data_IF_761657199194
#
_entry.id   IF_761657199194
#
_cell.length_a   1.000
_cell.length_b   1.000
_cell.length_c   1.000
_cell.angle_alpha   90.00
_cell.angle_beta   90.00
_cell.angle_gamma   90.00
#
_symmetry.space_group_name_H-M   'P 1'
#
loop_
_entity.id
_entity.type
_entity.pdbx_description
1 polymer ?
#
# COMPACT_ATOMS: atom_id res chain seq x y z
N UNK A 1 28.47 -7.48 -12.86
CA UNK A 1 26.93 -7.73 -11.88
C UNK A 1 26.76 -8.91 -12.34
N UNK A 2 27.44 -9.71 -11.97
CA UNK A 2 27.14 -11.78 -11.92
C UNK A 2 26.67 -11.84 -11.39
N UNK A 3 25.48 -12.21 -11.49
CA UNK A 3 23.85 -13.15 -11.04
C UNK A 3 24.40 -14.38 -10.58
N UNK A 4 24.49 -15.09 -9.70
CA UNK A 4 25.13 -16.44 -9.03
C UNK A 4 24.26 -17.76 -10.61
N UNK A 5 25.15 -18.87 -10.60
CA UNK A 5 24.26 -19.37 -11.10
C UNK A 5 23.39 -20.41 -11.19
N UNK A 6 22.55 -20.15 -10.21
CA UNK A 6 21.69 -21.31 -9.53
C UNK A 6 20.48 -20.53 -8.42
N UNK A 7 20.21 -19.30 -9.37
CA UNK A 7 19.13 -17.92 -8.97
C UNK A 7 17.96 -18.37 -9.52
N UNK A 8 16.86 -19.55 -9.35
CA UNK A 8 15.36 -20.02 -9.83
C UNK A 8 14.72 -18.23 -9.71
N UNK A 9 14.88 -17.54 -10.58
CA UNK A 9 14.40 -16.10 -10.49
C UNK A 9 12.86 -16.66 -11.62
N UNK A 10 11.40 -16.06 -10.46
CA UNK A 10 10.25 -16.08 -11.23
C UNK A 10 9.48 -14.91 -11.16
N UNK A 11 9.43 -14.67 -12.44
CA UNK A 11 8.74 -13.10 -12.68
C UNK A 11 7.50 -13.71 -12.62
N UNK A 12 6.75 -12.90 -11.79
CA UNK A 12 5.08 -12.75 -12.22
C UNK A 12 4.89 -11.52 -12.49
N UNK A 13 3.96 -10.96 -13.25
CA UNK A 13 3.34 -9.81 -13.22
C UNK A 13 1.96 -10.10 -14.14
N UNK A 14 0.85 -9.54 -14.00
CA UNK A 14 -0.07 -9.79 -15.26
C UNK A 14 -0.38 -9.54 -15.88
N UNK A 15 -0.86 -10.32 -17.24
CA UNK A 15 -0.52 -10.36 -18.59
C UNK A 15 -1.24 -8.92 -19.28
N UNK A 16 -2.28 -8.46 -18.22
CA UNK A 16 -3.25 -7.60 -18.72
C UNK A 16 -2.42 -6.09 -18.29
N UNK A 17 -2.01 -5.52 -19.31
CA UNK A 17 -1.17 -4.36 -19.22
C UNK A 17 -2.15 -3.10 -18.21
N UNK A 18 -3.16 -2.56 -18.45
CA UNK A 18 -4.27 -1.80 -18.07
C UNK A 18 -4.26 -2.54 -16.63
N UNK A 19 -4.27 -3.51 -16.12
CA UNK A 19 -4.47 -3.70 -14.55
C UNK A 19 -2.89 -3.78 -14.02
N UNK A 20 -1.76 -3.65 -14.44
CA UNK A 20 -0.82 -3.31 -14.52
C UNK A 20 -0.22 -2.10 -13.89
N UNK A 21 -1.19 -0.55 -14.93
CA UNK A 21 -1.01 0.36 -14.79
C UNK A 21 -2.26 0.92 -13.58
N UNK A 22 -3.17 0.05 -13.64
CA UNK A 22 -3.88 0.46 -12.22
C UNK A 22 -3.90 -0.10 -11.00
N UNK A 23 -2.61 -0.92 -11.12
CA UNK A 23 -2.43 -1.84 -9.91
C UNK A 23 -2.57 -1.53 -8.46
N UNK A 24 -2.17 -0.05 -8.42
CA UNK A 24 -1.97 0.45 -7.43
C UNK A 24 -3.17 1.44 -7.05
N UNK A 25 -4.12 1.12 -8.03
CA UNK A 25 -5.50 2.06 -7.54
C UNK A 25 -6.59 0.96 -7.64
N UNK A 26 -6.78 0.04 -7.93
CA UNK A 26 -7.01 -1.23 -7.77
C UNK A 26 -6.80 -2.02 -6.75
N UNK A 27 -5.86 -1.62 -5.93
CA UNK A 27 -4.97 -2.24 -4.56
C UNK A 27 -5.66 -1.14 -3.44
N UNK A 28 -5.95 -0.16 -3.79
CA UNK A 28 -5.90 0.92 -2.96
C UNK A 28 -7.54 0.76 -2.91
N UNK A 29 -8.62 0.82 -3.88
CA UNK A 29 -9.82 0.74 -3.92
C UNK A 29 -10.38 -0.46 -3.00
N UNK A 30 -8.96 -2.02 -2.92
CA UNK A 30 -9.84 -2.81 -2.14
C UNK A 30 -9.29 -2.95 -0.19
N UNK A 31 -8.11 -1.53 -0.30
CA UNK A 31 -7.86 -1.12 1.11
C UNK A 31 -8.89 -0.45 1.44
N UNK A 32 -9.19 0.35 0.81
CA UNK A 32 -10.47 1.20 1.00
C UNK A 32 -11.96 0.80 1.50
N UNK A 33 -11.82 -0.89 1.13
CA UNK A 33 -13.24 -1.43 1.29
C UNK A 33 -13.19 -2.28 2.15
N UNK A 34 -11.77 -2.52 3.23
CA UNK A 34 -11.13 -3.38 3.65
C UNK A 34 -12.11 -3.02 5.66
N UNK A 35 -12.68 -3.55 6.54
CA UNK A 35 -13.42 -3.32 7.84
C UNK A 35 -12.11 -2.65 8.75
N UNK A 36 -10.56 -3.45 8.58
CA UNK A 36 -9.61 -2.92 9.08
C UNK A 36 -9.33 -1.92 8.91
N UNK A 37 -9.54 -1.38 7.70
CA UNK A 37 -9.50 0.43 7.33
C UNK A 37 -9.92 1.65 8.17
N UNK A 38 -10.75 1.10 8.44
CA UNK A 38 -11.75 2.03 9.28
C UNK A 38 -11.18 2.56 10.52
N UNK A 39 -10.55 1.96 10.94
CA UNK A 39 -9.11 1.75 12.25
C UNK A 39 -8.09 2.92 11.69
N UNK A 40 -7.57 3.00 10.59
CA UNK A 40 -6.60 4.08 10.04
C UNK A 40 -6.82 5.14 9.63
N UNK A 41 -8.73 4.88 9.50
CA UNK A 41 -9.47 6.92 9.41
C UNK A 41 -8.99 7.80 10.32
N UNK A 42 -8.35 8.30 9.93
CA UNK A 42 -7.65 10.31 10.14
C UNK A 42 -9.02 11.12 10.43
N UNK A 43 -9.76 11.29 11.50
CA UNK A 43 -10.77 12.49 11.51
C UNK A 43 -10.14 13.83 11.29
N UNK A 44 -11.10 15.00 10.82
CA UNK A 44 -11.41 16.36 10.26
C UNK A 44 -10.10 16.62 12.21
N UNK A 45 -10.69 16.80 12.95
CA UNK A 45 -10.54 16.73 14.46
C UNK A 45 -8.96 16.39 14.77
N UNK A 46 -9.06 15.23 14.26
CA UNK A 46 -7.25 14.43 15.08
C UNK A 46 -6.34 15.19 14.33
N UNK A 47 -6.21 15.19 13.14
CA UNK A 47 -5.45 16.06 12.05
C UNK A 47 -5.60 17.71 12.93
N UNK A 48 -6.57 18.43 12.63
CA UNK A 48 -6.09 19.96 13.42
C UNK A 48 -5.10 19.86 15.02
N UNK A 49 -6.04 19.06 15.52
CA UNK A 49 -4.25 18.61 16.72
C UNK A 49 -3.49 18.22 16.89
N UNK A 50 -3.11 16.98 16.01
CA UNK A 50 -2.07 16.49 16.31
C UNK A 50 -1.16 16.57 15.14
N UNK A 51 -1.71 17.88 13.84
CA UNK A 51 -1.14 18.24 12.50
C UNK A 51 -0.52 17.08 12.17
N UNK A 52 0.75 17.35 11.28
CA UNK A 52 1.59 16.06 10.37
C UNK A 52 1.34 14.66 11.44
N UNK A 53 1.45 14.98 12.68
CA UNK A 53 2.24 13.94 13.52
C UNK A 53 1.27 12.48 13.83
N UNK A 54 0.29 13.15 13.19
CA UNK A 54 -0.82 11.69 13.47
C UNK A 54 -0.75 10.87 12.58
N UNK A 55 -0.39 10.89 11.57
CA UNK A 55 0.57 10.03 10.39
C UNK A 55 1.59 9.06 11.03
N UNK A 56 2.41 9.11 11.78
CA UNK A 56 3.13 8.12 12.17
C UNK A 56 2.51 7.67 13.39
N UNK A 57 1.59 7.77 14.35
CA UNK A 57 0.37 6.87 14.93
C UNK A 57 -0.12 5.75 14.35
N UNK A 58 0.11 5.70 13.46
CA UNK A 58 -0.50 4.64 13.10
C UNK A 58 0.01 3.41 12.41
N UNK A 59 -0.26 2.53 13.01
CA UNK A 59 0.72 0.97 12.73
C UNK A 59 0.80 0.54 11.65
N UNK A 60 1.27 1.65 10.53
CA UNK A 60 1.58 1.13 9.04
C UNK A 60 3.17 1.36 9.21
N UNK A 61 3.19 2.46 9.10
CA UNK A 61 4.88 2.24 9.23
C UNK A 61 6.43 1.90 10.49
N UNK A 62 5.56 0.69 10.81
CA UNK A 62 7.04 -0.12 12.05
C UNK A 62 7.35 -1.39 11.10
#
# INVERSE_FOLDING_TARGET
MATAPNVRQKVVANNSTTERKYASWIGGSILASLGTFQQLWISKLEYDESGKSCIHKDNLTT
#
